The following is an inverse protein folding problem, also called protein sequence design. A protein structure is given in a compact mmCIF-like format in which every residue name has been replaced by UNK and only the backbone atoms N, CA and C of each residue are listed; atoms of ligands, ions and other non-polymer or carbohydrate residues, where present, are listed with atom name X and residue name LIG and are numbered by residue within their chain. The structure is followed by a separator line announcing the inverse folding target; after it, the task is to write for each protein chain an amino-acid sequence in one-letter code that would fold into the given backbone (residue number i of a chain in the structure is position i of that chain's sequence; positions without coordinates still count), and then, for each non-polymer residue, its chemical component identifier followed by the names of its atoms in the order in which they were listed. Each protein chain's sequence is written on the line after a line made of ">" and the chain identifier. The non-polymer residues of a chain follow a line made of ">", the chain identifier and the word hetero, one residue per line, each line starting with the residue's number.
data_IF_963711036987
#
_entry.id   IF_963711036987
#
_cell.length_a   1.000
_cell.length_b   1.000
_cell.length_c   1.000
_cell.angle_alpha   90.00
_cell.angle_beta   90.00
_cell.angle_gamma   90.00
#
_symmetry.space_group_name_H-M   'P 1'
#
loop_
_entity.id
_entity.type
_entity.pdbx_description
1 polymer ?
#
# COMPACT_ATOMS: atom_id res chain seq x y z
N UNK A 1 -1.27 4.61 -15.36
CA UNK A 1 -1.00 5.97 -15.27
C UNK A 1 0.10 6.17 -14.34
N UNK A 2 1.30 6.65 -14.98
CA UNK A 2 2.27 7.09 -14.21
C UNK A 2 2.72 8.21 -13.76
N UNK A 3 3.25 8.54 -12.81
CA UNK A 3 3.04 9.93 -12.27
C UNK A 3 4.90 10.03 -12.46
N UNK A 4 4.96 10.75 -13.21
CA UNK A 4 6.54 11.36 -13.92
C UNK A 4 7.11 12.36 -12.32
N UNK A 5 7.63 11.92 -10.49
CA UNK A 5 8.39 12.83 -10.32
C UNK A 5 10.10 13.13 -10.56
N UNK A 6 10.56 13.71 -10.47
CA UNK A 6 11.51 14.23 -10.54
C UNK A 6 12.78 13.33 -10.70
N UNK A 7 14.02 13.55 -11.23
CA UNK A 7 14.66 12.65 -11.64
C UNK A 7 15.12 11.70 -10.42
N UNK A 8 15.07 10.59 -10.16
CA UNK A 8 15.24 9.25 -9.69
C UNK A 8 13.95 8.48 -8.93
N UNK A 9 13.06 8.40 -8.73
CA UNK A 9 11.70 8.61 -7.96
C UNK A 9 10.36 7.80 -8.91
N UNK A 10 10.09 6.34 -9.53
CA UNK A 10 9.28 5.88 -10.17
C UNK A 10 8.14 5.75 -8.86
N UNK A 11 7.04 6.00 -8.96
CA UNK A 11 6.35 5.52 -8.01
C UNK A 11 4.88 4.77 -8.52
N UNK A 12 4.58 3.76 -8.22
CA UNK A 12 3.87 2.77 -8.76
C UNK A 12 2.63 2.71 -9.36
N UNK A 13 2.56 1.96 -10.81
CA UNK A 13 0.73 2.54 -11.13
C UNK A 13 0.12 1.18 -11.30
N UNK A 14 -0.72 1.66 -10.54
CA UNK A 14 -2.44 0.66 -10.82
C UNK A 14 -3.03 0.83 -12.47
N UNK A 15 -2.80 -0.10 -12.86
CA UNK A 15 -3.69 0.00 -14.23
C UNK A 15 -5.15 -1.73 -14.01
N UNK A 16 -5.78 -1.42 -15.26
CA UNK A 16 -7.30 -1.43 -15.22
C UNK A 16 -6.97 -2.72 -15.86
N UNK A 17 -7.79 -4.08 -15.78
CA UNK A 17 -7.46 -5.23 -16.24
C UNK A 17 -9.22 -4.79 -17.64
N UNK A 18 -8.67 -5.31 -18.20
CA UNK A 18 -9.83 -5.11 -19.51
C UNK A 18 -10.64 -3.75 -20.38
N UNK A 19 -9.38 -3.21 -21.86
CA UNK A 19 -9.82 -2.32 -22.43
C UNK A 19 -8.66 -0.92 -22.53
N UNK A 20 -7.88 -0.81 -23.38
CA UNK A 20 -6.92 -0.30 -23.72
C UNK A 20 -7.52 1.49 -23.72
N UNK A 21 -7.63 2.46 -22.93
CA UNK A 21 -7.41 3.92 -22.39
C UNK A 21 -7.05 4.53 -24.16
N UNK A 22 -7.26 4.71 -24.78
CA UNK A 22 -7.13 5.79 -25.94
C UNK A 22 -7.41 6.92 -25.15
N UNK A 23 -5.90 7.91 -24.58
CA UNK A 23 -5.97 8.93 -24.23
C UNK A 23 -6.60 10.40 -25.46
N UNK A 24 -7.65 11.06 -25.11
CA UNK A 24 -7.94 11.89 -25.72
C UNK A 24 -7.20 13.21 -25.00
N UNK A 25 -6.04 13.59 -25.71
CA UNK A 25 -5.86 14.80 -26.19
C UNK A 25 -5.12 15.36 -25.41
N UNK A 26 -3.87 14.73 -24.52
CA UNK A 26 -2.96 14.42 -24.04
C UNK A 26 -3.01 15.79 -22.29
N UNK A 27 -3.77 16.32 -22.17
CA UNK A 27 -4.02 16.94 -21.13
C UNK A 27 -3.78 16.83 -19.68
N UNK A 28 -2.72 16.57 -19.33
CA UNK A 28 -1.97 17.13 -17.75
C UNK A 28 -2.74 18.38 -17.20
N UNK A 29 -3.52 17.91 -16.58
CA UNK A 29 -4.02 19.05 -15.46
C UNK A 29 -3.02 19.29 -14.34
N UNK A 30 -2.38 19.95 -13.87
CA UNK A 30 -1.25 20.42 -12.52
C UNK A 30 -2.43 21.27 -11.91
N UNK A 31 -2.88 20.09 -11.10
CA UNK A 31 -2.97 20.77 -9.83
C UNK A 31 -2.25 21.86 -8.71
N UNK A 32 -2.18 22.90 -9.51
CA UNK A 32 -1.21 23.93 -8.53
C UNK A 32 -1.79 23.76 -7.21
N UNK A 33 -1.13 23.66 -6.15
CA UNK A 33 -1.44 23.47 -4.68
C UNK A 33 -0.32 24.65 -4.77
N UNK A 34 -0.49 25.60 -3.39
CA UNK A 34 0.55 26.54 -3.00
C UNK A 34 1.77 25.90 -2.86
N UNK A 35 2.49 26.07 -3.76
CA UNK A 35 4.11 26.12 -4.02
C UNK A 35 5.23 25.47 -3.02
N UNK A 36 4.84 23.84 -3.38
CA UNK A 36 5.35 23.08 -2.37
C UNK A 36 5.70 21.44 -3.28
N UNK A 37 6.40 20.35 -2.76
CA UNK A 37 6.23 19.63 -3.98
C UNK A 37 5.81 18.27 -3.39
N UNK A 38 5.51 17.59 -4.72
CA UNK A 38 4.43 16.34 -4.66
C UNK A 38 5.61 14.93 -4.25
N UNK A 39 4.89 14.04 -3.46
CA UNK A 39 5.14 12.88 -2.79
C UNK A 39 4.56 11.74 -2.82
N UNK A 40 3.29 11.57 -3.56
CA UNK A 40 2.92 10.68 -3.98
C UNK A 40 1.44 10.74 -4.12
N UNK A 41 1.03 9.57 -5.25
CA UNK A 41 -0.08 9.65 -5.86
C UNK A 41 -0.99 8.31 -6.09
N UNK A 42 -2.51 8.55 -5.82
CA UNK A 42 -3.34 6.90 -5.95
C UNK A 42 -4.01 7.35 -6.83
N UNK A 43 -4.53 6.75 -7.73
CA UNK A 43 -5.52 6.83 -9.25
C UNK A 43 -6.54 6.39 -8.80
N UNK A 44 -8.04 6.57 -8.27
CA UNK A 44 -8.82 5.54 -8.06
C UNK A 44 -9.21 4.89 -9.59
N UNK A 45 -10.18 3.40 -9.16
CA UNK A 45 -10.55 2.34 -9.76
C UNK A 45 -11.54 2.88 -11.15
N UNK A 46 -11.78 4.16 -11.05
CA UNK A 46 -12.47 4.53 -12.08
C UNK A 46 -11.99 5.58 -13.27
N UNK A 47 -10.90 5.45 -13.08
CA UNK A 47 -10.49 6.60 -14.01
C UNK A 47 -10.25 8.18 -14.32
N UNK A 48 -11.57 8.84 -13.39
CA UNK A 48 -12.01 9.94 -13.50
C UNK A 48 -11.55 10.49 -11.86
N UNK A 49 -10.51 10.01 -11.08
CA UNK A 49 -10.07 10.47 -9.79
C UNK A 49 -8.28 10.24 -9.49
N UNK A 50 -7.93 11.01 -8.85
CA UNK A 50 -6.58 10.97 -8.28
C UNK A 50 -6.26 12.15 -7.10
N UNK A 51 -5.58 11.30 -6.16
CA UNK A 51 -5.77 11.89 -5.10
C UNK A 51 -4.27 12.14 -4.60
N UNK A 52 -3.62 13.44 -4.62
CA UNK A 52 -2.46 13.70 -4.24
C UNK A 52 -2.27 14.56 -2.89
N UNK A 53 -0.84 13.80 -1.88
CA UNK A 53 -1.04 14.19 -0.65
C UNK A 53 -0.39 15.75 -1.01
N UNK A 54 -0.05 16.49 0.01
CA UNK A 54 0.82 17.84 -0.18
C UNK A 54 1.33 18.15 1.36
N UNK A 55 2.71 18.66 1.23
CA UNK A 55 3.18 18.99 2.30
C UNK A 55 2.51 20.14 3.35
N UNK A 56 1.47 20.58 3.04
CA UNK A 56 1.20 21.93 4.02
C UNK A 56 0.18 20.96 5.29
N UNK A 57 0.34 19.79 5.69
CA UNK A 57 -0.01 19.46 6.78
C UNK A 57 -1.50 18.69 7.28
N UNK A 58 -2.03 19.19 5.94
CA UNK A 58 -3.58 18.82 6.03
C UNK A 58 -4.34 17.44 5.74
N UNK A 59 -3.45 16.42 6.23
CA UNK A 59 -4.00 15.25 6.92
C UNK A 59 -3.32 14.10 7.93
N UNK A 60 -1.85 14.91 7.94
CA UNK A 60 -0.80 13.73 8.51
C UNK A 60 -0.16 14.92 9.35
N UNK A 61 0.82 15.04 10.58
CA UNK A 61 1.89 15.74 11.17
C UNK A 61 3.17 15.19 10.77
N UNK A 62 3.21 14.29 9.78
CA UNK A 62 4.63 13.79 9.29
C UNK A 62 4.14 12.99 7.78
N UNK A 63 5.25 13.32 7.12
CA UNK A 63 5.06 13.11 5.76
C UNK A 63 4.33 11.80 5.38
N UNK A 64 3.63 11.96 4.38
CA UNK A 64 2.86 10.28 4.02
C UNK A 64 3.58 9.82 2.84
N UNK A 65 3.44 8.64 3.80
CA UNK A 65 4.58 7.75 3.05
C UNK A 65 3.96 6.59 2.00
N UNK A 66 2.59 6.41 2.44
CA UNK A 66 1.90 5.55 1.42
C UNK A 66 0.47 6.40 1.26
N UNK A 67 -0.30 5.71 0.27
CA UNK A 67 -1.68 5.83 -0.18
C UNK A 67 -2.37 4.84 -0.41
N UNK A 68 -3.92 4.64 -0.34
CA UNK A 68 -4.43 3.61 -0.78
C UNK A 68 -5.70 3.61 -1.19
N UNK A 69 -6.57 3.24 -2.19
CA UNK A 69 -7.63 3.76 -2.39
C UNK A 69 -8.22 2.32 -2.42
N UNK A 70 -10.04 1.96 -2.01
CA UNK A 70 -10.66 0.82 -1.88
C UNK A 70 -11.63 0.54 -3.43
N UNK A 71 -11.09 1.69 -4.10
CA UNK A 71 -12.20 1.51 -5.36
C UNK A 71 -13.43 2.47 -5.16
N UNK A 72 -13.94 2.76 -4.21
CA UNK A 72 -15.04 4.11 -4.19
C UNK A 72 -14.66 4.95 -3.72
N UNK A 73 -15.62 5.49 -2.90
CA UNK A 73 -15.34 6.92 -1.87
C UNK A 73 -14.43 7.36 -0.78
N UNK A 74 -14.13 6.24 -0.61
CA UNK A 74 -12.86 6.16 0.62
C UNK A 74 -11.24 5.66 0.16
N UNK A 75 -11.04 6.64 0.71
CA UNK A 75 -9.06 6.77 0.85
C UNK A 75 -8.06 6.54 2.18
N UNK A 76 -7.49 5.55 1.94
CA UNK A 76 -6.30 5.79 3.46
C UNK A 76 -5.08 6.18 3.28
N UNK A 77 -4.87 7.47 3.89
CA UNK A 77 -3.36 8.06 3.81
C UNK A 77 -2.74 7.74 5.10
N UNK A 78 -1.08 6.96 4.91
CA UNK A 78 -0.35 6.24 6.02
C UNK A 78 0.73 7.30 6.11
N UNK A 79 1.34 7.70 7.39
CA UNK A 79 2.41 7.81 7.83
C UNK A 79 2.94 7.41 9.14
N UNK A 80 2.88 8.21 10.59
CA UNK A 80 2.93 7.49 11.39
C UNK A 80 1.72 6.45 12.28
N UNK A 81 0.66 7.50 11.40
CA UNK A 81 -0.89 6.96 11.79
C UNK A 81 -1.77 6.53 10.57
N UNK A 82 -2.27 6.08 10.56
CA UNK A 82 -3.42 5.51 9.18
C UNK A 82 -4.77 6.47 8.92
N UNK A 83 -4.95 7.57 8.68
CA UNK A 83 -6.23 8.03 8.26
C UNK A 83 -6.85 8.04 7.14
N UNK A 84 -8.53 7.35 7.33
CA UNK A 84 -9.08 6.98 6.71
C UNK A 84 -9.99 8.58 6.49
N UNK A 85 -10.41 8.67 5.02
CA UNK A 85 -11.09 9.55 3.96
C UNK A 85 -12.18 9.76 3.14
N UNK A 86 -12.90 10.22 2.88
CA UNK A 86 -14.07 10.49 1.96
C UNK A 86 -13.23 11.05 1.19
N UNK A 87 -12.98 10.18 -0.08
CA UNK A 87 -12.32 10.81 -1.19
C UNK A 87 -12.75 11.85 -2.24
N UNK A 88 -14.19 12.32 -2.16
CA UNK A 88 -15.07 12.95 -2.80
C UNK A 88 -14.88 14.44 -2.10
N UNK A 89 -14.84 14.49 -0.81
CA UNK A 89 -14.97 15.92 -0.05
C UNK A 89 -13.39 16.06 1.06
N UNK A 90 -12.37 14.86 0.94
CA UNK A 90 -11.44 15.60 1.60
C UNK A 90 -11.89 14.93 3.38
N UNK A 91 -13.07 14.78 3.75
CA UNK A 91 -13.36 14.56 5.49
C UNK A 91 -12.35 13.45 5.35
N UNK A 92 -12.11 13.79 7.03
CA UNK A 92 -11.28 12.90 7.90
C UNK A 92 -12.56 11.88 8.10
N UNK A 93 -12.60 10.60 8.27
CA UNK A 93 -13.46 9.58 8.83
C UNK A 93 -13.08 9.07 10.03
N UNK A 94 -11.47 8.73 9.86
CA UNK A 94 -11.30 8.07 11.23
C UNK A 94 -9.57 8.15 11.13
N UNK A 95 -9.21 7.75 12.42
CA UNK A 95 -7.21 7.72 12.67
C UNK A 95 -7.45 6.10 13.29
N UNK A 96 -6.47 5.41 12.91
CA UNK A 96 -5.83 4.07 13.42
C UNK A 96 -4.45 4.50 13.62
N UNK A 97 -4.43 4.33 14.59
CA UNK A 97 -3.06 3.93 15.74
C UNK A 97 -2.21 2.98 14.75
N UNK A 98 -1.49 3.08 14.11
CA UNK A 98 -0.30 2.07 14.09
C UNK A 98 0.95 2.08 14.89
N UNK A 99 1.42 1.08 15.32
CA UNK A 99 2.45 0.91 16.32
C UNK A 99 2.79 -0.08 16.94
N UNK A 100 3.30 -0.65 16.97
CA UNK A 100 4.06 -2.34 18.02
C UNK A 100 3.97 -1.62 19.21
N UNK A 101 3.58 -2.76 20.02
CA UNK A 101 4.13 -3.36 21.59
C UNK A 101 5.32 -2.83 21.88
N UNK A 102 6.16 -3.05 20.75
CA UNK A 102 7.79 -3.06 21.45
C UNK A 102 8.76 -1.62 20.85
N UNK A 103 7.62 -0.73 19.91
CA UNK A 103 8.58 0.57 19.68
C UNK A 103 8.64 1.69 20.80
N UNK A 104 10.05 1.38 21.21
CA UNK A 104 10.43 2.55 22.01
C UNK A 104 10.88 3.78 21.52
N UNK A 105 9.25 4.82 21.72
CA UNK A 105 9.41 6.24 21.62
C UNK A 105 10.29 6.13 20.13
N UNK A 106 10.09 5.64 19.08
CA UNK A 106 10.63 5.67 17.87
C UNK A 106 9.53 5.75 16.66
N UNK A 107 9.67 7.07 15.67
CA UNK A 107 9.08 7.19 14.49
C UNK A 107 8.60 5.62 13.62
N UNK A 108 8.02 4.35 14.32
CA UNK A 108 7.16 3.30 13.11
C UNK A 108 6.08 3.78 11.84
N UNK A 109 7.29 4.22 11.48
CA UNK A 109 6.34 4.56 10.11
C UNK A 109 5.10 3.38 9.18
N UNK A 110 4.03 4.03 8.50
CA UNK A 110 3.31 2.82 7.80
C UNK A 110 4.14 2.90 6.46
N UNK A 111 4.22 2.06 5.84
CA UNK A 111 5.41 1.94 4.25
C UNK A 111 4.10 1.27 3.66
N UNK A 112 3.53 0.59 4.00
CA UNK A 112 2.58 -0.22 2.72
C UNK A 112 1.06 0.08 3.61
N UNK A 113 0.20 0.07 2.62
CA UNK A 113 -1.43 0.24 2.89
C UNK A 113 -1.89 -0.59 1.32
N UNK A 114 -3.00 -1.64 2.02
CA UNK A 114 -3.83 -2.26 0.90
C UNK A 114 -5.30 -2.37 1.19
N UNK A 115 -6.28 -2.28 0.67
CA UNK A 115 -7.98 -2.48 1.30
C UNK A 115 -7.98 -3.96 0.45
N UNK A 116 -9.09 -4.42 1.30
CA UNK A 116 -9.96 -5.76 0.61
C UNK A 116 -10.62 -5.09 -0.27
N UNK A 117 -11.31 -6.17 -1.52
CA UNK A 117 -12.24 -5.95 -2.34
C UNK A 117 -13.01 -5.24 -2.06
N UNK A 118 -13.70 -5.85 -0.92
CA UNK A 118 -15.34 -4.82 -0.55
C UNK A 118 -14.94 -3.60 0.77
N UNK A 119 -13.66 -3.32 1.08
CA UNK A 119 -13.41 -1.80 1.83
C UNK A 119 -13.90 -2.19 3.28
N UNK A 120 -14.28 -3.49 3.47
CA UNK A 120 -14.34 -3.89 4.93
C UNK A 120 -12.86 -4.27 5.97
N UNK A 121 -11.74 -4.41 4.96
CA UNK A 121 -10.34 -4.79 5.88
C UNK A 121 -9.61 -3.66 5.14
N UNK A 122 -8.63 -3.54 5.81
CA UNK A 122 -7.60 -2.65 6.09
C UNK A 122 -6.20 -3.24 6.21
N UNK A 123 -4.98 -3.04 5.37
CA UNK A 123 -3.79 -4.21 6.02
C UNK A 123 -2.82 -2.41 5.80
N UNK A 124 -2.06 -2.94 7.01
CA UNK A 124 -0.96 -1.56 7.38
C UNK A 124 0.28 -2.51 7.14
N UNK A 125 1.48 -2.00 7.07
CA UNK A 125 2.26 -2.88 6.73
C UNK A 125 3.65 -1.47 7.42
N UNK A 126 4.24 -1.87 8.21
CA UNK A 126 5.41 -1.10 9.57
C UNK A 126 6.59 -1.40 8.68
N UNK A 127 7.69 -0.15 9.04
CA UNK A 127 9.17 -0.62 8.96
C UNK A 127 9.52 -1.42 10.37
N UNK A 128 8.96 -1.75 11.03
CA UNK A 128 9.29 -2.47 12.11
C UNK A 128 8.94 -3.89 12.27
N UNK A 129 8.42 -3.69 10.67
CA UNK A 129 8.06 -5.34 10.46
C UNK A 129 6.36 -5.71 11.00
N UNK A 130 5.98 -4.83 11.56
CA UNK A 130 4.76 -5.14 11.89
C UNK A 130 3.51 -5.01 10.67
N UNK A 131 2.54 -6.29 10.72
CA UNK A 131 1.28 -6.13 9.48
C UNK A 131 0.00 -6.12 10.42
N UNK A 132 -0.31 -5.03 10.48
CA UNK A 132 -1.98 -4.77 11.29
C UNK A 132 -2.98 -5.00 10.11
N UNK A 133 -4.02 -5.70 10.52
CA UNK A 133 -5.25 -5.96 10.21
C UNK A 133 -6.43 -5.49 10.59
N UNK A 134 -6.94 -3.94 10.24
CA UNK A 134 -8.01 -3.47 10.52
C UNK A 134 -9.17 -3.51 9.95
N UNK A 135 -10.63 -3.89 10.96
CA UNK A 135 -11.73 -3.79 10.59
C UNK A 135 -12.15 -2.48 10.64
N UNK A 136 -12.89 -1.87 9.69
CA UNK A 136 -13.52 -0.96 8.83
C UNK A 136 -14.73 -0.47 9.66
N UNK A 137 -15.15 -1.27 9.58
CA UNK A 137 -16.99 -1.08 10.46
C UNK A 137 -16.59 -1.25 11.99
N UNK A 138 -15.74 -1.68 12.42
CA UNK A 138 -15.75 -1.64 13.86
C UNK A 138 -14.26 -0.73 14.37
N UNK A 139 -13.34 -0.41 13.23
CA UNK A 139 -12.25 0.40 13.53
C UNK A 139 -11.40 -0.07 14.75
N UNK A 140 -11.13 -1.72 14.67
CA UNK A 140 -10.66 -2.16 15.76
C UNK A 140 -9.66 -2.90 15.04
N UNK A 141 -8.12 -3.28 15.53
CA UNK A 141 -7.00 -3.97 14.83
C UNK A 141 -7.42 -5.67 15.54
N UNK A 142 -7.95 -6.20 13.93
CA UNK A 142 -8.65 -7.63 14.19
C UNK A 142 -7.47 -8.72 14.71
N UNK A 143 -5.54 -8.48 14.07
CA UNK A 143 -5.14 -9.14 13.52
C UNK A 143 -3.63 -8.26 13.36
N UNK A 144 -2.45 -9.05 14.42
CA UNK A 144 -1.16 -8.43 14.14
C UNK A 144 -0.53 -9.56 13.50
N UNK A 145 0.77 -9.15 13.14
CA UNK A 145 1.61 -10.58 12.28
C UNK A 145 2.94 -9.90 12.24
N UNK A 146 4.05 -10.17 12.59
CA UNK A 146 5.35 -9.96 12.28
C UNK A 146 5.92 -10.70 11.43
N UNK A 147 6.70 -9.68 10.78
CA UNK A 147 8.07 -9.79 9.80
C UNK A 147 9.23 -9.78 10.60
N UNK A 148 10.37 -10.26 10.00
CA UNK A 148 11.42 -9.97 10.91
C UNK A 148 12.58 -9.10 10.67
N UNK A 149 11.53 -8.22 9.74
CA UNK A 149 12.27 -6.76 8.98
C UNK A 149 11.28 -6.03 8.17
N UNK A 150 11.24 -4.78 8.15
CA UNK A 150 10.01 -3.97 7.58
C UNK A 150 9.34 -4.09 6.13
N UNK A 151 8.07 -4.25 6.48
CA UNK A 151 6.52 -4.46 5.47
C UNK A 151 6.89 -3.12 4.45
N UNK A 152 7.69 -3.71 3.04
CA UNK A 152 7.89 -2.58 2.28
C UNK A 152 6.61 -2.54 1.30
N UNK A 153 5.47 -3.68 0.85
CA UNK A 153 4.46 -3.72 0.07
C UNK A 153 3.54 -4.72 0.68
N UNK A 154 2.00 -3.99 0.80
CA UNK A 154 1.29 -5.03 1.05
C UNK A 154 0.25 -5.50 -0.36
N UNK A 155 -0.05 -6.24 -0.86
CA UNK A 155 -0.97 -6.25 -1.94
C UNK A 155 -2.45 -7.44 -1.25
N UNK A 156 -3.47 -6.95 -1.33
CA UNK A 156 -4.75 -7.54 -1.57
C UNK A 156 -4.99 -8.86 -2.30
N UNK A 157 -5.30 -10.10 -2.28
CA UNK A 157 -5.28 -11.47 -3.33
C UNK A 157 -6.63 -12.07 -2.61
N UNK A 158 -8.07 -12.04 -3.48
CA UNK A 158 -8.66 -12.74 -3.27
C UNK A 158 -9.94 -12.20 -2.21
N UNK A 159 -10.79 -13.14 -1.00
CA UNK A 159 -11.30 -12.64 0.05
C UNK A 159 -10.21 -12.51 1.35
N UNK A 160 -9.37 -13.46 1.30
CA UNK A 160 -9.05 -13.90 3.00
C UNK A 160 -7.48 -13.09 2.85
N UNK A 161 -6.98 -13.30 1.94
CA UNK A 161 -5.47 -13.49 1.28
C UNK A 161 -4.48 -12.11 1.28
N UNK A 162 -3.42 -11.57 1.95
CA UNK A 162 -2.50 -10.38 2.01
C UNK A 162 -1.54 -10.94 1.83
N UNK A 163 -0.46 -10.22 0.99
CA UNK A 163 0.47 -11.02 0.11
C UNK A 163 1.29 -9.53 0.55
N UNK A 164 2.44 -9.80 1.47
CA UNK A 164 3.67 -8.55 1.73
C UNK A 164 5.03 -9.04 1.23
N UNK A 165 5.04 -7.86 0.91
CA UNK A 165 7.06 -8.10 0.46
C UNK A 165 7.88 -7.27 1.65
N UNK A 166 9.02 -8.07 1.82
CA UNK A 166 10.12 -7.68 3.69
C UNK A 166 11.07 -7.51 2.83
N UNK A 167 11.55 -6.27 3.57
CA UNK A 167 13.09 -6.11 3.57
C UNK A 167 14.08 -7.38 3.32
N UNK A 168 13.86 -8.03 4.02
CA UNK A 168 14.68 -9.87 4.83
C UNK A 168 14.94 -10.16 3.37
N UNK A 169 13.91 -10.28 2.17
CA UNK A 169 13.78 -10.41 0.56
C UNK A 169 12.99 -12.15 0.58
N UNK A 170 12.03 -11.87 1.83
CA UNK A 170 11.37 -12.94 1.39
C UNK A 170 9.66 -12.68 1.33
N UNK A 171 9.11 -12.95 0.31
CA UNK A 171 7.27 -12.91 0.16
C UNK A 171 6.75 -13.56 1.17
N UNK A 172 5.72 -13.05 1.68
CA UNK A 172 4.60 -13.86 2.69
C UNK A 172 3.20 -13.86 2.33
N UNK A 173 2.12 -14.77 2.41
CA UNK A 173 1.31 -14.49 1.97
C UNK A 173 0.47 -15.34 3.50
N UNK A 174 -0.53 -14.09 4.00
CA UNK A 174 -1.00 -14.47 5.27
C UNK A 174 -2.79 -14.30 4.89
N UNK A 175 -3.01 -15.71 5.99
CA UNK A 175 -5.06 -15.90 5.68
C UNK A 175 -5.53 -14.65 6.96
N UNK A 176 -6.07 -13.89 6.23
CA UNK A 176 -6.69 -12.55 7.42
C UNK A 176 -7.72 -13.32 8.17
N UNK A 177 -8.22 -14.68 8.31
CA UNK A 177 -9.02 -15.17 8.94
C UNK A 177 -8.47 -16.11 10.34
N UNK A 178 -6.67 -16.65 10.20
CA UNK A 178 -5.87 -17.29 10.73
C UNK A 178 -4.89 -16.51 11.35
N UNK A 179 -4.82 -16.34 12.46
CA UNK A 179 -3.75 -15.30 12.84
C UNK A 179 -2.34 -16.09 13.25
N UNK A 180 -1.07 -15.04 13.21
CA UNK A 180 -0.07 -15.72 13.70
C UNK A 180 0.88 -16.37 13.40
N UNK A 181 0.74 -16.68 12.26
CA UNK A 181 1.86 -17.19 11.04
C UNK A 181 1.38 -17.32 9.33
N UNK A 182 2.48 -16.36 8.24
CA UNK A 182 2.23 -16.91 7.07
C UNK A 182 1.87 -18.64 6.29
N UNK A 183 0.94 -18.32 5.77
CA UNK A 183 0.30 -20.03 4.74
C UNK A 183 1.18 -19.90 3.80
N UNK A 184 2.07 -18.87 3.60
CA UNK A 184 2.73 -19.46 1.93
C UNK A 184 3.99 -18.36 2.45
N UNK A 185 5.70 -18.81 2.01
CA UNK A 185 6.83 -17.68 1.93
C UNK A 185 7.17 -18.28 0.81
N UNK A 186 7.51 -17.41 0.51
CA UNK A 186 8.77 -17.64 -0.97
C UNK A 186 9.71 -16.75 -1.20
N UNK A 187 10.99 -17.51 -0.79
CA UNK A 187 12.59 -16.73 -0.91
C UNK A 187 12.82 -16.21 -1.71
N UNK A 188 13.46 -14.88 -1.98
CA UNK A 188 14.24 -14.42 -3.40
C UNK A 188 15.71 -14.89 -3.03
N UNK A 189 16.62 -14.15 -3.95
CA UNK A 189 18.02 -14.35 -3.93
C UNK A 189 18.30 -13.93 -2.01
N UNK A 190 19.53 -14.54 -1.96
CA UNK A 190 19.67 -14.34 -0.52
C UNK A 190 20.43 -12.81 0.17
N UNK A 191 20.15 -11.88 -0.56
CA UNK A 191 20.78 -10.60 -0.62
C UNK A 191 19.79 -9.50 -0.85
N UNK A 192 18.57 -9.67 -1.29
CA UNK A 192 18.05 -9.07 -2.23
C UNK A 192 17.05 -8.16 -1.42
N UNK A 193 16.40 -7.22 -0.86
CA UNK A 193 15.54 -6.47 0.05
C UNK A 193 14.74 -6.67 -1.02
N UNK A 194 13.47 -6.62 -0.88
CA UNK A 194 11.82 -6.43 -1.61
C UNK A 194 11.59 -4.97 -1.31
N UNK A 195 12.06 -4.87 -2.42
CA UNK A 195 11.26 -2.88 -2.95
C UNK A 195 9.84 -2.75 -3.21
N UNK A 196 9.28 -3.65 -4.14
CA UNK A 196 8.28 -3.56 -5.00
C UNK A 196 7.71 -4.95 -5.56
N UNK A 197 6.47 -4.87 -4.85
CA UNK A 197 5.45 -6.09 -5.02
C UNK A 197 4.02 -6.16 -6.29
N UNK A 198 3.94 -6.58 -7.17
CA UNK A 198 2.81 -6.61 -7.77
C UNK A 198 2.16 -8.26 -8.36
N UNK A 199 0.46 -8.27 -8.29
CA UNK A 199 -0.07 -8.93 -8.45
C UNK A 199 -0.34 -8.99 -10.00
N UNK A 200 -0.03 -10.43 -10.56
CA UNK A 200 -0.77 -10.89 -11.54
C UNK A 200 -2.64 -10.66 -11.68
N UNK A 201 -3.04 -9.92 -13.19
CA UNK A 201 -4.53 -9.83 -13.18
C UNK A 201 -5.75 -10.68 -12.85
N UNK A 202 -5.17 -12.11 -12.57
CA UNK A 202 -5.81 -13.43 -12.65
C UNK A 202 -5.24 -13.56 -10.89
N UNK A 203 -4.48 -13.07 -10.09
CA UNK A 203 -3.95 -13.16 -8.83
C UNK A 203 -3.21 -14.59 -8.40
N UNK A 204 -3.16 -15.39 -9.84
CA UNK A 204 -1.90 -16.61 -9.62
C UNK A 204 -0.48 -16.31 -9.21
N UNK A 205 0.04 -14.88 -9.82
CA UNK A 205 0.97 -14.51 -10.13
C UNK A 205 1.85 -13.36 -9.00
N UNK A 206 2.79 -13.32 -8.17
CA UNK A 206 3.17 -12.18 -7.33
C UNK A 206 4.72 -12.12 -8.01
N UNK A 207 4.88 -10.95 -8.83
CA UNK A 207 6.14 -10.38 -8.93
C UNK A 207 6.53 -9.61 -8.22
N UNK A 208 8.23 -9.87 -7.75
CA UNK A 208 9.21 -9.18 -7.12
C UNK A 208 9.31 -7.81 -7.79
N UNK A 209 10.04 -6.98 -7.15
CA UNK A 209 11.12 -6.31 -7.25
C UNK A 209 12.28 -5.91 -6.34
N UNK A 210 13.50 -6.45 -6.59
CA UNK A 210 14.60 -6.06 -5.06
C UNK A 210 15.75 -5.15 -5.61
N UNK A 211 16.41 -4.68 -4.40
CA UNK A 211 17.49 -3.42 -4.15
C UNK A 211 18.74 -4.03 -4.96
N UNK A 212 18.80 -5.02 -5.44
CA UNK A 212 19.61 -5.35 -6.48
C UNK A 212 19.61 -5.84 -7.68
N UNK A 213 18.75 -5.21 -8.25
CA UNK A 213 17.81 -5.41 -9.38
C UNK A 213 17.37 -6.50 -9.96
N UNK A 214 17.35 -7.70 -9.29
CA UNK A 214 16.73 -8.68 -9.63
C UNK A 214 15.11 -8.71 -9.51
N UNK A 215 14.43 -9.10 -10.07
CA UNK A 215 12.85 -9.38 -10.24
C UNK A 215 12.57 -11.38 -10.32
N UNK A 216 11.80 -11.60 -9.34
CA UNK A 216 11.55 -12.97 -9.67
C UNK A 216 9.81 -13.03 -9.69
N UNK A 217 9.48 -14.11 -10.10
CA UNK A 217 7.92 -14.72 -10.03
C UNK A 217 7.48 -15.72 -9.62
N UNK A 218 6.65 -15.58 -8.55
CA UNK A 218 6.11 -16.47 -7.72
C UNK A 218 4.40 -17.07 -8.49
N UNK A 219 4.43 -18.11 -8.32
CA UNK A 219 2.76 -18.55 -8.44
C UNK A 219 2.45 -19.14 -7.05
N UNK A 220 0.86 -18.96 -6.96
CA UNK A 220 0.35 -19.62 -5.51
C UNK A 220 0.13 -21.05 -6.18
N UNK A 221 0.18 -22.13 -5.07
CA UNK A 221 -0.26 -23.01 -5.36
C UNK A 221 -1.88 -23.60 -4.99
N UNK A 222 -2.24 -24.28 -6.36
CA UNK A 222 -3.77 -24.46 -5.75
C UNK A 222 -3.83 -25.76 -4.49
#
# INVERSE_FOLDING_TARGET
>A
MWLLGGPGRVFGVATETDGGVQVPSGQCKTLRGPHSGCCGGAGAVDGKRAVAGYEDGSAHSTPVTCLATGGGDLVASAALDVRLLHAGTGRLLATLAAGGPTSGAGDDSVEALCFDGQQRLLAAGMLSGCLSLWDLGTLVERQRCAHPQGVSRCLWRGPHTVVTGCLDGVVRAWDTRVGGAPVTQWRGPPSGELLDLALSPDGQAVVTACNDGACAVYRFSD
#
